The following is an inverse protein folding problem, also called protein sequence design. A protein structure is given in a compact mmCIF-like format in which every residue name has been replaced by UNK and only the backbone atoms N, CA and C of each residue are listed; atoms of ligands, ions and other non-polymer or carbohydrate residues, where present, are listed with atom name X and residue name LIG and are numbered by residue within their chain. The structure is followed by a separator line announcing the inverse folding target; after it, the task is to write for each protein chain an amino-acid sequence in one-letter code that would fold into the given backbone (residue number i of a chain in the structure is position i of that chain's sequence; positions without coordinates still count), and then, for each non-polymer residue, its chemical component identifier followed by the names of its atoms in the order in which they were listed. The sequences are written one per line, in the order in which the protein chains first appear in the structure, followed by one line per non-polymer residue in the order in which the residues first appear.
data_IF_537797016170
#
_entry.id   IF_537797016170
#
_cell.length_a   1.000
_cell.length_b   1.000
_cell.length_c   1.000
_cell.angle_alpha   90.00
_cell.angle_beta   90.00
_cell.angle_gamma   90.00
#
_symmetry.space_group_name_H-M   'P 1'
#
loop_
_entity.id
_entity.type
_entity.pdbx_description
1 polymer ?
#
# COMPACT_ATOMS: atom_id res chain seq x y z
N UNK A 1 -17.72 4.67 10.39
CA UNK A 1 -17.47 3.53 11.78
C UNK A 1 -15.70 3.77 12.26
N UNK A 2 -15.52 3.81 13.23
CA UNK A 2 -14.38 3.57 13.89
C UNK A 2 -13.64 2.43 13.54
N UNK A 3 -13.98 1.15 13.30
CA UNK A 3 -13.34 -0.04 12.48
C UNK A 3 -12.97 0.37 11.26
N UNK A 4 -13.35 1.02 10.18
CA UNK A 4 -12.81 1.49 8.82
C UNK A 4 -11.24 2.14 9.62
N UNK A 5 -11.46 3.62 10.38
CA UNK A 5 -10.24 4.05 10.34
C UNK A 5 -9.02 3.07 11.37
N UNK A 6 -9.91 2.06 12.03
CA UNK A 6 -8.40 1.31 12.44
C UNK A 6 -8.03 0.32 11.36
N UNK A 7 -8.47 0.13 10.51
CA UNK A 7 -8.25 -0.81 9.04
C UNK A 7 -7.43 -0.38 8.65
N UNK A 8 -7.32 0.80 8.25
CA UNK A 8 -6.45 2.14 7.05
C UNK A 8 -5.32 2.30 8.03
N UNK A 9 -5.44 2.29 9.36
CA UNK A 9 -4.18 2.28 10.17
C UNK A 9 -3.42 1.35 10.43
N UNK A 10 -4.01 0.47 10.52
CA UNK A 10 -3.63 -1.38 10.67
C UNK A 10 -2.89 -1.55 9.06
N UNK A 11 -3.80 -1.02 7.91
CA UNK A 11 -3.12 -1.24 6.65
C UNK A 11 -0.51 -0.54 6.69
N UNK A 12 -0.56 0.52 7.38
CA UNK A 12 0.98 0.47 7.45
C UNK A 12 1.50 -0.44 8.12
N UNK A 13 0.83 -1.33 8.57
CA UNK A 13 1.80 -2.71 9.13
C UNK A 13 1.74 -3.94 8.17
N UNK A 14 0.51 -4.13 7.59
CA UNK A 14 0.43 -5.19 7.10
C UNK A 14 -0.53 -5.07 5.68
N UNK A 15 -0.26 -5.61 4.52
CA UNK A 15 -1.04 -5.49 3.70
C UNK A 15 -1.88 -6.66 3.17
N UNK A 16 -1.36 -7.93 4.15
CA UNK A 16 -2.26 -9.18 3.76
C UNK A 16 -2.67 -9.70 5.27
N UNK A 17 -3.47 -8.72 6.05
CA UNK A 17 -3.36 -9.48 7.29
C UNK A 17 -4.09 -10.95 7.16
N UNK A 18 -3.61 -12.00 8.46
CA UNK A 18 -4.18 -13.47 8.28
C UNK A 18 -5.33 -12.94 9.35
N UNK A 19 -6.31 -14.11 8.96
CA UNK A 19 -7.51 -14.06 9.76
C UNK A 19 -7.05 -13.92 11.26
N UNK A 20 -6.15 -14.60 12.11
CA UNK A 20 -5.15 -14.47 13.48
C UNK A 20 -5.36 -13.19 13.55
N UNK A 21 -4.67 -12.76 13.15
CA UNK A 21 -4.13 -11.17 13.09
C UNK A 21 -5.04 -9.82 13.26
N UNK A 22 -6.31 -10.63 12.43
CA UNK A 22 -7.41 -9.68 12.09
C UNK A 22 -8.21 -9.78 13.84
N UNK A 23 -8.90 -10.81 14.33
CA UNK A 23 -9.19 -11.41 15.52
C UNK A 23 -8.44 -10.56 16.92
N UNK A 24 -7.28 -10.77 16.74
CA UNK A 24 -6.60 -10.03 17.40
C UNK A 24 -6.69 -8.40 17.70
N UNK A 25 -6.74 -7.84 16.18
CA UNK A 25 -7.06 -6.44 16.54
C UNK A 25 -8.02 -5.88 16.63
N UNK A 26 -9.26 -7.03 16.05
CA UNK A 26 -10.92 -6.88 16.24
C UNK A 26 -11.44 -7.48 17.11
N UNK A 27 -10.98 -7.13 18.29
CA UNK A 27 -11.88 -8.38 19.54
C UNK A 27 -12.59 -7.90 20.45
N UNK A 28 -12.95 -6.17 19.63
CA UNK A 28 -14.34 -5.65 19.88
C UNK A 28 -15.57 -5.96 19.08
N UNK A 29 -15.32 -6.59 17.72
CA UNK A 29 -16.05 -7.52 17.10
C UNK A 29 -16.62 -8.89 16.85
N UNK A 30 -17.48 -9.17 17.51
CA UNK A 30 -18.45 -10.65 17.25
C UNK A 30 -17.78 -10.63 15.61
N UNK A 31 -17.03 -11.45 15.82
CA UNK A 31 -16.54 -12.10 13.96
C UNK A 31 -17.23 -12.67 13.41
N UNK A 32 -18.31 -12.15 12.63
CA UNK A 32 -19.48 -12.91 11.74
C UNK A 32 -18.83 -13.06 10.49
N UNK A 33 -19.40 -13.85 9.84
CA UNK A 33 -18.33 -14.28 8.52
C UNK A 33 -18.78 -12.72 7.69
N UNK A 34 -20.19 -12.01 7.80
CA UNK A 34 -20.14 -10.87 7.22
C UNK A 34 -19.12 -9.78 7.63
N UNK A 35 -18.85 -9.57 8.88
CA UNK A 35 -17.85 -8.70 9.16
C UNK A 35 -16.18 -9.07 8.51
N UNK A 36 -16.33 -10.29 8.70
CA UNK A 36 -14.85 -11.14 8.34
C UNK A 36 -14.59 -10.77 6.64
N UNK A 37 -15.58 -10.74 5.74
CA UNK A 37 -16.07 -10.56 4.35
C UNK A 37 -15.37 -8.84 4.10
N UNK A 38 -16.01 -8.30 5.03
CA UNK A 38 -15.94 -6.60 4.92
C UNK A 38 -14.47 -6.16 4.95
N UNK A 39 -14.28 -6.82 6.38
CA UNK A 39 -12.54 -6.47 6.40
C UNK A 39 -12.24 -6.64 4.88
N UNK A 40 -12.11 -8.23 4.36
CA UNK A 40 -11.08 -8.76 3.53
C UNK A 40 -11.52 -7.79 2.46
N UNK A 41 -13.13 -7.07 2.32
CA UNK A 41 -13.58 -6.44 1.38
C UNK A 41 -12.27 -5.26 1.60
N UNK A 42 -12.56 -4.45 2.73
CA UNK A 42 -11.17 -2.96 3.11
C UNK A 42 -10.03 -3.91 2.54
N UNK A 43 -9.59 -4.16 3.11
CA UNK A 43 -8.29 -4.86 2.34
C UNK A 43 -8.10 -4.91 0.90
N UNK A 44 -8.66 -5.51 0.58
CA UNK A 44 -8.51 -6.02 -1.13
C UNK A 44 -9.05 -3.71 -1.92
N UNK A 45 -9.54 -3.23 -1.36
CA UNK A 45 -9.90 -2.03 -2.10
C UNK A 45 -8.33 -1.20 -1.46
N UNK A 46 -7.79 -1.36 -0.12
CA UNK A 46 -6.83 -0.82 0.28
C UNK A 46 -4.99 -1.02 -0.56
N UNK A 47 -5.18 -2.15 -1.13
CA UNK A 47 -4.08 -2.93 -1.99
C UNK A 47 -4.32 -2.24 -3.29
N UNK A 48 -5.79 -2.17 -3.88
CA UNK A 48 -5.69 -1.32 -5.03
C UNK A 48 -5.50 -0.22 -5.12
N UNK A 49 -5.84 0.83 -4.19
CA UNK A 49 -5.20 2.26 -4.33
C UNK A 49 -3.71 2.42 -4.15
N UNK A 50 -3.05 1.38 -3.15
CA UNK A 50 -1.93 1.40 -3.34
C UNK A 50 -1.09 1.23 -4.46
N UNK A 51 -1.30 0.35 -5.00
CA UNK A 51 -0.50 -0.59 -6.12
C UNK A 51 -1.07 0.35 -7.28
N UNK A 52 -2.22 1.24 -7.32
CA UNK A 52 -2.47 2.17 -8.23
C UNK A 52 -1.62 3.35 -7.98
N UNK A 53 -1.25 3.97 -6.78
CA UNK A 53 -0.43 4.81 -6.65
C UNK A 53 1.00 4.36 -6.71
N UNK A 54 1.25 3.51 -6.80
CA UNK A 54 2.83 2.47 -6.79
C UNK A 54 3.10 3.17 -8.36
N UNK A 55 2.16 2.41 -9.12
CA UNK A 55 2.10 2.73 -10.60
C UNK A 55 2.73 4.18 -10.92
N UNK A 56 1.43 4.37 -10.94
CA UNK A 56 1.33 5.82 -10.94
C UNK A 56 2.70 6.78 -10.77
N UNK A 57 3.58 6.93 -9.60
CA UNK A 57 4.54 7.26 -9.29
C UNK A 57 5.76 7.09 -10.28
N UNK A 58 5.67 5.33 -10.32
CA UNK A 58 6.53 4.58 -11.16
C UNK A 58 6.73 5.30 -12.64
N UNK A 59 5.58 5.12 -13.24
CA UNK A 59 5.70 5.64 -14.57
C UNK A 59 5.86 7.32 -14.58
N UNK A 60 5.60 8.01 -13.55
CA UNK A 60 5.89 9.52 -13.52
C UNK A 60 7.49 9.69 -13.59
N UNK A 61 8.23 9.02 -12.71
CA UNK A 61 9.54 8.85 -12.69
C UNK A 61 10.11 8.60 -14.03
N UNK A 62 9.73 7.50 -14.78
CA UNK A 62 10.12 7.11 -15.80
C UNK A 62 10.09 8.58 -17.17
N UNK A 63 8.74 8.71 -17.26
CA UNK A 63 8.68 10.02 -17.38
C UNK A 63 9.19 11.25 -17.42
N UNK A 64 10.01 11.42 -16.35
CA UNK A 64 10.65 12.63 -15.52
C UNK A 64 12.67 11.98 -15.76
N UNK A 65 12.93 10.81 -16.88
CA UNK A 65 13.83 10.28 -16.63
C UNK A 65 14.77 10.42 -15.73
N UNK A 66 14.42 9.51 -14.85
CA UNK A 66 14.73 8.95 -13.49
C UNK A 66 15.66 8.15 -14.30
N UNK A 67 17.22 7.79 -14.26
CA UNK A 67 17.94 6.90 -14.62
C UNK A 67 18.17 5.68 -13.63
N UNK A 68 17.72 5.96 -12.45
CA UNK A 68 18.17 4.50 -11.87
C UNK A 68 17.02 4.47 -10.67
N UNK A 69 16.47 3.21 -10.55
CA UNK A 69 15.52 3.07 -9.88
C UNK A 69 15.75 3.20 -8.08
N UNK A 70 17.48 2.59 -7.95
CA UNK A 70 17.65 2.81 -6.68
C UNK A 70 17.45 4.44 -5.82
N UNK A 71 17.50 4.85 -6.72
CA UNK A 71 17.19 6.86 -6.90
C UNK A 71 15.93 7.17 -6.33
N UNK A 72 15.06 6.16 -6.22
CA UNK A 72 13.72 6.18 -6.07
C UNK A 72 13.73 6.02 -4.33
N UNK A 73 13.21 7.32 -3.36
CA UNK A 73 12.76 6.96 -2.26
C UNK A 73 11.48 7.70 -2.23
N UNK A 74 10.97 6.63 -0.78
CA UNK A 74 9.63 7.67 -0.22
C UNK A 74 9.71 7.57 0.91
N UNK A 75 9.91 9.08 1.11
CA UNK A 75 10.13 9.96 2.18
C UNK A 75 9.01 10.73 2.77
N UNK A 76 8.66 11.43 3.75
CA UNK A 76 7.85 11.93 4.49
C UNK A 76 7.37 13.06 3.76
N UNK A 77 8.14 13.53 2.98
CA UNK A 77 8.35 14.75 2.35
C UNK A 77 7.89 14.73 0.79
N UNK A 78 7.67 13.29 0.52
CA UNK A 78 7.21 12.84 -0.92
C UNK A 78 5.87 12.80 -1.20
N UNK A 79 5.56 13.26 -2.64
CA UNK A 79 4.03 13.56 -2.66
C UNK A 79 3.42 12.21 -2.96
N UNK A 80 4.03 11.07 -3.27
CA UNK A 80 3.28 9.59 -2.96
C UNK A 80 3.37 9.19 -1.71
N UNK A 81 4.12 9.62 -0.72
CA UNK A 81 3.51 9.47 0.95
C UNK A 81 2.86 10.47 1.35
N UNK A 82 2.30 11.66 0.86
CA UNK A 82 1.52 12.53 1.06
C UNK A 82 0.14 11.90 0.59
N UNK A 83 0.02 11.55 -0.40
CA UNK A 83 -1.05 10.91 -0.65
C UNK A 83 -1.50 9.78 0.00
N UNK A 84 -0.59 8.53 0.01
CA UNK A 84 -0.85 7.29 1.10
C UNK A 84 -1.33 7.78 2.68
N UNK A 85 -0.96 8.59 2.98
CA UNK A 85 -0.88 9.23 4.71
C UNK A 85 -2.28 9.81 4.32
N UNK A 86 -2.29 10.62 3.54
CA UNK A 86 -3.85 11.28 3.11
C UNK A 86 -5.42 10.45 3.21
N UNK A 87 -4.94 9.22 2.51
CA UNK A 87 -6.00 8.15 1.90
C UNK A 87 -6.20 7.40 3.20
N UNK A 88 -4.93 6.50 4.04
CA UNK A 88 -5.25 5.87 5.48
C UNK A 88 -5.38 6.42 6.65
N UNK A 89 -4.74 7.65 6.97
CA UNK A 89 -4.49 8.70 7.85
C UNK A 89 -5.03 9.84 7.76
N UNK A 90 -6.29 10.04 7.54
CA UNK A 90 -7.28 11.42 7.38
C UNK A 90 -7.06 12.13 8.21
N UNK A 91 -6.83 12.13 10.03
CA UNK A 91 -6.86 12.90 10.74
C UNK A 91 -5.30 13.79 10.88
N UNK A 92 -4.41 12.71 10.11
CA UNK A 92 -3.28 12.50 10.70
C UNK A 92 -2.54 12.91 12.04
N UNK A 93 -3.35 12.40 12.64
CA UNK A 93 -3.34 11.91 13.78
C UNK A 93 -2.38 10.83 14.57
N UNK A 94 -1.90 9.86 13.53
CA UNK A 94 -0.93 8.72 13.71
C UNK A 94 0.48 8.75 13.14
N UNK A 95 1.52 8.88 13.94
CA UNK A 95 2.74 8.72 12.96
C UNK A 95 2.78 7.67 12.36
N UNK A 96 3.22 7.67 11.24
CA UNK A 96 3.25 6.65 10.30
C UNK A 96 4.92 6.07 10.40
N UNK A 97 5.16 4.46 11.00
CA UNK A 97 6.37 3.57 11.10
C UNK A 97 7.30 3.89 9.77
N UNK A 98 8.61 4.36 10.12
CA UNK A 98 10.03 4.65 8.92
C UNK A 98 9.40 3.08 8.22
N UNK A 99 9.34 1.95 8.66
CA UNK A 99 9.11 0.60 8.00
C UNK A 99 8.08 0.58 7.04
N UNK A 100 6.79 1.28 7.06
CA UNK A 100 5.96 1.61 6.01
C UNK A 100 6.54 2.07 4.77
N UNK A 101 7.54 3.44 5.06
CA UNK A 101 8.10 4.02 4.14
C UNK A 101 9.33 3.02 3.41
N UNK A 102 10.25 2.55 3.89
CA UNK A 102 11.27 1.49 3.26
C UNK A 102 10.16 0.48 2.60
N UNK A 103 9.29 -0.05 3.12
CA UNK A 103 8.62 -0.95 2.10
C UNK A 103 7.83 -0.14 0.74
N UNK A 104 7.40 0.82 0.88
CA UNK A 104 7.14 1.53 -0.36
C UNK A 104 8.01 1.84 -1.05
N UNK A 105 8.77 2.17 -0.76
CA UNK A 105 10.10 2.80 -1.96
C UNK A 105 10.63 1.34 -2.53
N UNK A 106 10.96 -0.02 -1.69
CA UNK A 106 11.09 -1.08 -2.18
C UNK A 106 9.75 -1.15 -3.30
N UNK A 107 8.56 -1.16 -3.09
CA UNK A 107 7.18 -1.66 -3.96
C UNK A 107 7.31 -0.92 -5.05
N UNK A 108 7.98 0.70 -4.97
CA UNK A 108 7.92 2.12 -6.03
C UNK A 108 9.37 1.50 -7.14
N UNK A 109 10.11 0.85 -6.53
CA UNK A 109 11.45 0.79 -7.55
C UNK A 109 11.34 -0.90 -7.93
N UNK A 110 10.03 -1.96 -8.00
CA UNK A 110 9.99 -2.60 -8.02
C UNK A 110 8.86 -2.46 -9.72
N UNK A 111 8.25 -1.44 -9.16
CA UNK A 111 6.91 -1.31 -10.06
C UNK A 111 8.01 -0.40 -11.15
N UNK A 112 8.98 0.46 -11.01
CA UNK A 112 9.24 1.57 -11.47
C UNK A 112 10.33 0.21 -12.54
N UNK A 113 10.71 -0.53 -12.07
CA UNK A 113 12.13 -1.89 -12.90
C UNK A 113 11.53 -2.86 -13.59
N UNK A 114 9.71 -2.96 -13.70
CA UNK A 114 9.57 -3.90 -14.21
C UNK A 114 8.98 -3.13 -15.51
N UNK A 115 8.10 -1.82 -15.09
CA UNK A 115 7.56 -1.25 -16.38
C UNK A 115 9.12 -0.36 -17.53
N UNK A 116 9.91 -0.15 -16.35
CA UNK A 116 11.16 0.57 -17.52
C UNK A 116 11.64 -0.58 -18.41
N UNK A 117 11.22 -2.26 -17.88
CA UNK A 117 12.01 -3.21 -19.07
C UNK A 117 10.68 -3.55 -19.85
N UNK A 118 9.15 -2.88 -20.06
CA UNK A 118 8.49 -3.20 -20.73
C UNK A 118 7.46 -4.41 -20.16
N UNK A 119 8.03 -4.85 -18.99
CA UNK A 119 7.40 -6.09 -18.32
C UNK A 119 5.73 -5.39 -18.56
N UNK A 120 5.32 -4.13 -17.87
CA UNK A 120 4.12 -4.11 -17.44
C UNK A 120 2.96 -4.80 -19.07
N UNK A 121 3.22 -5.07 -19.74
CA UNK A 121 2.57 -5.73 -21.02
C UNK A 121 2.01 -7.04 -21.05
N UNK A 122 2.73 -7.68 -20.14
CA UNK A 122 1.96 -9.05 -19.33
C UNK A 122 1.09 -8.39 -18.40
N UNK A 123 0.05 -9.56 -18.79
CA UNK A 123 -1.62 -9.17 -17.75
C UNK A 123 -0.86 -9.25 -16.22
N UNK A 124 -0.22 -10.49 -16.19
CA UNK A 124 0.17 -10.75 -14.45
C UNK A 124 1.44 -10.40 -13.98
N UNK A 125 1.94 -9.07 -14.49
CA UNK A 125 3.19 -8.69 -14.13
C UNK A 125 3.30 -8.25 -12.76
N UNK A 126 2.19 -7.70 -12.11
CA UNK A 126 2.56 -7.68 -10.63
C UNK A 126 2.41 -8.37 -9.87
N UNK A 127 2.42 -9.85 -10.43
CA UNK A 127 2.34 -11.09 -9.69
C UNK A 127 3.61 -10.91 -8.96
N UNK A 128 4.60 -10.67 -9.43
CA UNK A 128 5.86 -10.70 -8.58
C UNK A 128 5.93 -9.96 -7.18
N UNK A 129 5.21 -8.54 -8.13
CA UNK A 129 5.42 -7.35 -6.57
C UNK A 129 4.81 -8.09 -5.57
N UNK A 130 3.75 -8.64 -6.11
CA UNK A 130 2.93 -8.99 -4.51
C UNK A 130 3.43 -9.57 -3.80
N UNK A 131 4.11 -10.46 -3.92
CA UNK A 131 5.08 -11.47 -2.65
C UNK A 131 5.83 -10.46 -1.90
#
# INVERSE_FOLDING_TARGET
TSHLKKAKLMFFYTRYPSSHVLKACFHDVQLSRCVTSQLIKWFSNFREFYYIQMEKFARQALAQGVADARSLAVERESQLFKTLNTHYNKANDFQVPQRFLEVAAITLREFYSAISKGEDRDPSWKKAIYK
#
